data_IF_560040494409
#
_entry.id   IF_560040494409
#
_cell.length_a   1.000
_cell.length_b   1.000
_cell.length_c   1.000
_cell.angle_alpha   90.00
_cell.angle_beta   90.00
_cell.angle_gamma   90.00
#
_symmetry.space_group_name_H-M   'P 1'
#
loop_
_entity.id
_entity.type
_entity.pdbx_description
1 polymer ?
#
# COMPACT_ATOMS: atom_id res chain seq x y z
N UNK A 1 -17.85 8.80 7.07
CA UNK A 1 -16.91 7.87 6.71
C UNK A 1 -15.69 8.26 7.85
N UNK A 2 -15.10 9.30 7.78
CA UNK A 2 -14.34 9.80 8.44
C UNK A 2 -14.60 9.73 9.87
N UNK A 3 -15.86 10.44 10.01
CA UNK A 3 -15.67 10.15 11.68
C UNK A 3 -16.17 9.07 12.37
N UNK A 4 -16.49 8.40 11.17
CA UNK A 4 -16.35 6.96 12.18
C UNK A 4 -15.33 5.82 12.53
N UNK A 5 -13.92 5.94 11.26
CA UNK A 5 -13.39 5.71 11.45
C UNK A 5 -12.53 6.60 13.06
N UNK A 6 -12.38 7.33 13.19
CA UNK A 6 -12.36 7.88 14.15
C UNK A 6 -12.46 7.90 15.55
N UNK A 7 -13.87 6.91 15.21
CA UNK A 7 -14.54 6.40 16.54
C UNK A 7 -13.67 4.78 17.21
N UNK A 8 -13.17 4.39 15.93
CA UNK A 8 -12.68 3.03 15.93
C UNK A 8 -11.32 2.82 16.16
N UNK A 9 -10.72 3.91 16.32
CA UNK A 9 -9.29 4.16 16.59
C UNK A 9 -8.33 3.91 15.74
N UNK A 10 -8.74 4.27 14.32
CA UNK A 10 -7.73 4.04 13.19
C UNK A 10 -6.11 4.34 13.71
N UNK A 11 -5.28 3.37 13.71
CA UNK A 11 -3.60 3.52 13.75
C UNK A 11 -3.03 4.08 12.73
N UNK A 12 -3.26 4.26 11.75
CA UNK A 12 -2.71 4.74 10.50
C UNK A 12 -3.39 5.45 9.46
N UNK A 13 -3.20 6.21 8.86
CA UNK A 13 -3.56 7.78 8.09
C UNK A 13 -2.93 7.53 7.11
N UNK A 14 -3.70 6.60 5.75
CA UNK A 14 -2.65 7.06 4.66
C UNK A 14 -3.26 8.37 3.91
N UNK A 15 -2.29 8.72 3.04
CA UNK A 15 -2.54 9.81 2.18
C UNK A 15 -1.88 9.94 0.73
N UNK A 16 -2.36 10.15 -0.63
CA UNK A 16 -1.98 10.37 -1.65
C UNK A 16 -0.90 11.17 -1.54
N UNK A 17 0.40 10.41 -2.44
CA UNK A 17 1.06 11.55 -2.46
C UNK A 17 1.12 12.98 -3.28
N UNK A 18 0.05 12.31 -4.37
CA UNK A 18 0.10 13.59 -5.33
C UNK A 18 -0.93 14.48 -4.59
N UNK A 19 -1.57 14.35 -3.73
CA UNK A 19 -2.66 15.35 -2.79
C UNK A 19 -1.68 15.73 -1.80
N UNK A 20 -0.18 15.85 -1.75
CA UNK A 20 -0.07 16.12 -0.88
C UNK A 20 1.40 17.19 -1.40
N UNK A 21 1.00 18.52 -1.63
CA UNK A 21 2.26 19.14 -1.95
C UNK A 21 3.40 19.39 -0.83
N UNK A 22 2.72 19.22 0.37
CA UNK A 22 3.81 19.11 1.82
C UNK A 22 3.90 18.42 2.50
N UNK A 23 4.23 17.07 1.78
CA UNK A 23 4.24 15.46 2.43
C UNK A 23 5.00 15.76 3.54
N UNK A 24 5.97 15.94 3.96
CA UNK A 24 6.57 16.12 5.43
C UNK A 24 5.59 16.36 6.16
N UNK A 25 5.26 17.74 5.85
CA UNK A 25 4.31 18.32 6.88
C UNK A 25 3.50 17.29 7.38
N UNK A 26 2.26 16.81 6.85
CA UNK A 26 1.17 15.75 6.68
C UNK A 26 1.77 14.90 7.46
N UNK A 27 2.84 14.21 6.98
CA UNK A 27 3.30 13.30 7.92
C UNK A 27 3.43 13.32 8.90
N UNK A 28 4.13 14.77 9.90
CA UNK A 28 4.27 15.52 10.67
C UNK A 28 3.14 15.28 11.73
N UNK A 29 2.14 16.48 11.42
CA UNK A 29 0.67 16.47 11.48
C UNK A 29 -0.10 14.53 11.92
N UNK A 30 0.22 13.67 11.00
CA UNK A 30 -0.44 12.36 11.37
C UNK A 30 0.06 11.94 12.82
N UNK A 31 1.72 11.92 12.73
CA UNK A 31 2.25 11.79 13.82
C UNK A 31 1.67 12.42 15.21
N UNK A 32 1.64 13.70 15.32
CA UNK A 32 1.14 14.76 16.11
C UNK A 32 -0.21 14.40 16.62
N UNK A 33 -0.57 13.84 15.82
CA UNK A 33 -1.99 13.30 16.03
C UNK A 33 -2.09 11.73 16.77
N UNK A 34 -1.04 11.47 17.01
CA UNK A 34 -0.96 9.90 17.55
C UNK A 34 -1.53 8.79 16.69
N UNK A 35 -1.64 9.08 15.01
CA UNK A 35 -1.62 8.29 13.93
C UNK A 35 -0.27 7.70 13.41
N UNK A 36 -0.08 6.57 12.76
CA UNK A 36 0.87 5.93 12.15
C UNK A 36 0.41 6.65 10.98
N UNK A 37 1.84 7.42 10.14
CA UNK A 37 1.78 8.07 8.70
C UNK A 37 1.54 6.53 7.59
N UNK A 38 1.21 6.65 6.62
CA UNK A 38 0.79 5.81 5.51
C UNK A 38 0.82 6.92 4.03
N UNK A 39 2.01 6.30 3.09
CA UNK A 39 1.41 7.31 2.07
C UNK A 39 1.39 6.17 0.98
N UNK A 40 0.50 6.65 -0.13
CA UNK A 40 0.16 6.12 -1.01
C UNK A 40 0.91 6.95 -2.76
N UNK A 41 1.19 5.41 -3.49
CA UNK A 41 1.83 5.89 -4.66
C UNK A 41 0.80 5.76 -5.97
N UNK A 42 0.59 6.56 -6.76
CA UNK A 42 -0.07 6.03 -8.24
C UNK A 42 1.22 4.81 -9.05
N UNK A 43 0.57 4.47 -9.40
CA UNK A 43 1.18 3.68 -10.60
C UNK A 43 2.44 3.80 -11.32
N UNK A 44 2.13 5.27 -11.67
CA UNK A 44 3.16 6.28 -12.69
C UNK A 44 3.76 7.20 -11.84
N UNK A 45 3.54 7.30 -10.10
CA UNK A 45 4.66 8.28 -9.59
C UNK A 45 5.65 6.93 -9.14
N UNK A 46 7.04 7.68 -9.37
CA UNK A 46 8.32 7.01 -8.98
C UNK A 46 8.71 6.93 -7.64
N UNK A 47 9.03 5.32 -7.08
CA UNK A 47 9.20 5.25 -5.40
C UNK A 47 10.65 6.21 -5.55
N UNK A 48 11.33 6.43 -5.96
CA UNK A 48 12.45 7.48 -5.79
C UNK A 48 11.98 8.78 -5.03
N UNK A 49 10.44 9.14 -5.10
CA UNK A 49 10.00 10.12 -4.54
C UNK A 49 9.96 10.24 -3.18
N UNK A 50 10.20 8.82 -1.99
CA UNK A 50 9.88 8.97 -1.46
C UNK A 50 11.36 9.09 -0.44
N UNK A 51 12.55 9.02 -1.09
CA UNK A 51 14.13 8.59 -0.85
C UNK A 51 14.15 9.92 0.41
N UNK A 52 13.76 11.02 0.76
CA UNK A 52 13.75 11.81 1.64
C UNK A 52 13.27 11.97 2.64
N UNK A 53 12.03 10.73 2.37
CA UNK A 53 10.80 10.87 3.78
C UNK A 53 10.22 9.45 4.58
N UNK A 54 11.16 8.40 3.65
CA UNK A 54 10.87 7.08 3.69
C UNK A 54 11.44 6.31 5.66
N UNK A 55 11.94 7.25 6.42
CA UNK A 55 12.47 6.61 7.45
C UNK A 55 11.08 7.05 8.49
N UNK A 56 10.28 8.51 7.77
CA UNK A 56 9.47 8.64 8.63
C UNK A 56 7.55 8.25 8.69
N UNK A 57 8.25 7.58 8.01
CA UNK A 57 6.54 6.53 6.80
C UNK A 57 6.43 5.16 7.83
N UNK A 58 5.70 4.97 8.07
CA UNK A 58 5.25 3.48 8.74
C UNK A 58 4.94 2.31 7.56
N UNK A 59 4.16 3.21 6.37
CA UNK A 59 3.85 2.63 5.65
C UNK A 59 3.64 2.71 3.92
N UNK A 60 3.70 2.08 3.01
CA UNK A 60 3.65 2.77 1.92
C UNK A 60 2.69 1.93 1.07
N UNK A 61 1.62 2.51 0.23
CA UNK A 61 0.62 1.70 -0.72
C UNK A 61 1.26 1.87 -1.78
N UNK A 62 1.25 1.17 -2.73
CA UNK A 62 1.49 0.89 -3.63
C UNK A 62 0.16 0.72 -4.97
N UNK A 63 -0.15 1.47 -5.72
CA UNK A 63 -1.38 1.12 -6.11
C UNK A 63 -1.13 0.32 -7.45
N UNK A 64 -1.21 -0.84 -8.08
CA UNK A 64 -1.35 -1.79 -9.11
C UNK A 64 -2.44 -1.68 -10.12
N UNK A 65 -3.36 -0.54 -9.34
CA UNK A 65 -4.36 0.02 -10.85
C UNK A 65 -4.21 1.89 -11.15
N UNK A 66 -5.22 1.79 -11.55
CA UNK A 66 -5.52 3.46 -11.90
C UNK A 66 -6.73 3.87 -10.38
N UNK A 67 -6.29 4.68 -9.18
CA UNK A 67 -7.40 4.74 -8.46
C UNK A 67 -8.88 5.67 -9.51
N UNK A 68 -9.86 4.58 -8.62
CA UNK A 68 -11.19 5.51 -9.06
C UNK A 68 -12.26 4.46 -8.91
N UNK A 69 -12.20 3.18 -9.22
CA UNK A 69 -12.66 2.12 -9.71
C UNK A 69 -12.69 0.43 -9.22
N UNK A 70 -12.98 -0.34 -9.11
CA UNK A 70 -12.64 -1.58 -8.75
C UNK A 70 -12.70 -2.96 -10.26
N UNK A 71 -12.21 -3.48 -10.35
CA UNK A 71 -12.02 -4.63 -11.32
C UNK A 71 -11.11 -4.40 -12.60
N UNK A 72 -10.09 -3.67 -12.15
CA UNK A 72 -9.35 -3.14 -13.01
C UNK A 72 -8.44 -4.18 -13.53
N UNK A 73 -7.44 -4.18 -14.15
CA UNK A 73 -6.00 -4.97 -14.79
C UNK A 73 -5.27 -4.77 -14.12
N UNK A 74 -4.31 -5.71 -13.45
CA UNK A 74 -3.32 -5.22 -12.91
C UNK A 74 -1.92 -4.91 -13.59
N UNK A 75 -1.50 -4.33 -13.40
CA UNK A 75 -0.25 -3.18 -14.03
C UNK A 75 0.85 -3.93 -13.51
N UNK A 76 1.43 -4.64 -14.24
CA UNK A 76 2.74 -5.46 -14.17
C UNK A 76 3.82 -4.73 -13.77
N UNK A 77 4.30 -3.78 -14.18
CA UNK A 77 5.58 -2.66 -13.77
C UNK A 77 5.38 -2.56 -11.82
N UNK A 78 4.68 -2.38 -11.59
CA UNK A 78 3.78 -2.43 -10.21
C UNK A 78 5.25 -3.65 -8.99
N UNK A 79 5.07 -5.14 -10.05
CA UNK A 79 6.09 -6.07 -9.01
C UNK A 79 7.78 -5.20 -9.00
N UNK A 80 7.86 -4.10 -10.20
CA UNK A 80 9.32 -3.52 -10.23
C UNK A 80 9.28 -2.74 -9.05
N UNK A 81 8.53 -1.98 -8.78
CA UNK A 81 8.04 -0.94 -7.92
C UNK A 81 8.32 -1.55 -6.47
N UNK A 82 7.64 -2.27 -6.27
CA UNK A 82 7.75 -3.22 -5.45
C UNK A 82 9.25 -3.60 -4.54
N UNK A 83 9.82 -4.29 -5.66
CA UNK A 83 11.40 -4.63 -5.42
C UNK A 83 12.14 -3.23 -5.13
N UNK A 84 11.83 -2.41 -6.08
CA UNK A 84 12.31 -0.51 -6.06
C UNK A 84 12.49 -0.25 -4.22
N UNK A 85 11.29 -0.34 -3.98
CA UNK A 85 10.86 0.41 -2.69
C UNK A 85 11.21 -0.49 -1.66
N UNK A 86 11.60 -1.93 -1.57
CA UNK A 86 12.17 -2.90 -0.52
C UNK A 86 13.70 -2.49 -0.86
N UNK A 87 14.10 -2.21 -1.55
CA UNK A 87 15.82 -1.95 -2.25
C UNK A 87 16.29 -0.64 -1.34
N UNK A 88 14.91 0.58 -1.61
CA UNK A 88 15.22 2.18 -0.66
C UNK A 88 15.20 1.55 0.94
N UNK A 89 13.81 0.56 0.93
CA UNK A 89 13.68 0.54 2.47
C UNK A 89 15.06 -0.21 3.15
N UNK A 90 15.53 -0.81 2.62
CA UNK A 90 16.37 -1.74 3.37
C UNK A 90 17.58 -0.89 3.41
N UNK A 91 18.07 -0.06 2.35
CA UNK A 91 19.18 0.55 2.18
C UNK A 91 19.20 1.87 2.79
N UNK A 92 18.01 2.57 3.41
CA UNK A 92 18.34 3.62 4.81
C UNK A 92 17.90 2.98 5.98
N UNK A 93 18.01 1.72 6.03
CA UNK A 93 17.42 1.20 7.78
C UNK A 93 16.08 1.48 7.95
N UNK A 94 14.91 2.05 6.90
CA UNK A 94 13.70 2.24 7.23
C UNK A 94 12.61 1.15 7.68
N UNK A 95 11.80 0.97 8.57
CA UNK A 95 10.87 -0.12 9.23
C UNK A 95 9.66 0.55 7.80
N UNK A 96 9.39 0.66 7.10
CA UNK A 96 8.16 1.12 6.41
C UNK A 96 7.71 -0.21 5.74
N UNK A 97 6.60 -0.49 6.15
CA UNK A 97 5.52 -1.58 5.68
C UNK A 97 5.38 -1.70 4.14
N UNK A 98 5.40 -2.38 3.13
CA UNK A 98 4.88 -2.43 1.68
C UNK A 98 3.64 -2.55 1.23
N UNK A 99 2.69 -2.03 1.09
CA UNK A 99 1.08 -2.19 0.81
C UNK A 99 1.03 -2.67 -0.78
N UNK A 100 -0.07 -3.39 -1.41
CA UNK A 100 -0.30 -3.28 -2.47
C UNK A 100 -2.10 -3.40 -2.55
N UNK A 101 -2.31 -2.56 -3.29
CA UNK A 101 -3.58 -2.41 -3.80
C UNK A 101 -3.85 -2.36 -5.16
N UNK A 102 -4.56 -3.43 -6.04
CA UNK A 102 -5.03 -3.21 -6.88
C UNK A 102 -5.30 -4.59 -8.04
N UNK A 103 -5.93 -5.22 -8.33
CA UNK A 103 -5.66 -6.01 -9.48
C UNK A 103 -5.59 -8.06 -8.32
N UNK A 104 -5.20 -7.90 -7.49
CA UNK A 104 -4.46 -8.80 -6.28
C UNK A 104 -5.24 -9.51 -6.71
N UNK A 105 -4.45 -10.64 -6.79
CA UNK A 105 -5.09 -12.55 -6.61
C UNK A 105 -4.17 -13.27 -6.31
N UNK A 106 -4.16 -15.03 -6.39
CA UNK A 106 -3.30 -15.54 -5.98
C UNK A 106 -1.72 -15.83 -6.88
N UNK A 107 -2.32 -15.28 -8.05
CA UNK A 107 -0.85 -15.27 -8.81
C UNK A 107 -0.22 -13.86 -8.86
N UNK A 108 -0.91 -12.63 -9.18
CA UNK A 108 -0.53 -11.74 -8.81
C UNK A 108 0.49 -11.45 -7.32
N UNK A 109 -0.46 -11.90 -5.90
CA UNK A 109 0.04 -11.75 -4.72
C UNK A 109 1.38 -12.74 -4.55
N UNK A 110 0.94 -14.08 -5.49
CA UNK A 110 2.42 -14.54 -4.78
C UNK A 110 3.35 -13.67 -5.14
N UNK A 111 3.53 -13.19 -6.37
CA UNK A 111 4.95 -12.36 -7.14
C UNK A 111 5.25 -11.07 -6.61
N UNK A 112 3.98 -10.53 -6.09
CA UNK A 112 4.24 -9.38 -4.89
C UNK A 112 4.70 -9.64 -3.59
N UNK A 113 4.68 -10.39 -2.99
CA UNK A 113 5.41 -11.19 -1.70
C UNK A 113 6.60 -11.95 -2.19
N UNK A 114 6.71 -12.21 -2.85
CA UNK A 114 8.30 -12.65 -3.71
C UNK A 114 8.88 -11.54 -4.07
N UNK A 115 8.41 -10.58 -4.84
CA UNK A 115 9.34 -9.15 -4.61
C UNK A 115 9.17 -8.13 -3.37
N UNK A 116 8.84 -8.48 -1.94
CA UNK A 116 8.94 -8.17 -1.16
C UNK A 116 7.85 -6.67 -0.16
N UNK A 117 6.54 -7.50 -0.93
CA UNK A 117 5.35 -7.04 -0.29
C UNK A 117 5.06 -7.36 1.02
N UNK A 118 4.79 -6.83 2.25
CA UNK A 118 4.39 -6.72 3.66
C UNK A 118 2.69 -7.21 3.42
N UNK A 119 2.19 -6.95 3.03
CA UNK A 119 0.71 -6.76 2.64
C UNK A 119 -0.20 -6.22 1.48
N UNK A 120 -1.27 -7.36 1.46
CA UNK A 120 -2.24 -7.43 0.21
C UNK A 120 -3.23 -7.09 0.45
N UNK A 121 -3.77 -5.48 -0.61
CA UNK A 121 -5.38 -5.52 -0.24
C UNK A 121 -6.15 -6.71 -1.85
N UNK A 122 -7.17 -7.44 -1.47
CA UNK A 122 -7.85 -8.09 -2.35
C UNK A 122 -9.07 -7.94 -2.26
N UNK A 123 -9.82 -6.92 -3.03
CA UNK A 123 -11.53 -7.11 -3.22
C UNK A 123 -11.85 -7.96 -4.12
N UNK A 124 -11.97 -7.54 -5.47
CA UNK A 124 -12.98 -8.27 -6.34
C UNK A 124 -12.01 -9.90 -6.76
N UNK A 125 -11.18 -10.20 -6.18
CA UNK A 125 -10.70 -11.74 -6.42
C UNK A 125 -11.42 -12.60 -5.20
N UNK A 126 -11.66 -11.44 -4.03
CA UNK A 126 -12.45 -12.33 -2.83
C UNK A 126 -13.73 -12.70 -2.82
N UNK A 127 -14.61 -11.58 -3.34
CA UNK A 127 -15.97 -11.33 -3.25
C UNK A 127 -16.45 -11.39 -4.73
N UNK A 128 -15.92 -11.85 -6.05
CA UNK A 128 -16.55 -12.30 -6.81
C UNK A 128 -16.18 -14.35 -6.56
N UNK A 129 -15.45 -14.55 -5.72
CA UNK A 129 -15.11 -16.20 -5.44
C UNK A 129 -16.28 -17.05 -5.09
N UNK A 130 -16.26 -18.29 -5.77
CA UNK A 130 -17.56 -19.01 -5.18
C UNK A 130 -16.91 -19.26 -3.93
N UNK A 131 -15.94 -19.30 -3.10
CA UNK A 131 -15.96 -19.75 -1.88
C UNK A 131 -14.89 -18.35 -1.40
N UNK A 132 -15.42 -17.55 -0.81
CA UNK A 132 -14.74 -16.34 -0.80
C UNK A 132 -13.75 -16.31 0.78
N UNK A 133 -14.35 -16.96 1.82
CA UNK A 133 -13.42 -17.70 3.08
C UNK A 133 -12.51 -18.68 2.52
N UNK A 134 -12.30 -19.49 1.51
CA UNK A 134 -11.60 -20.44 1.35
C UNK A 134 -10.46 -19.49 0.10
N UNK A 135 -10.65 -18.45 -0.51
CA UNK A 135 -10.26 -17.78 -0.99
C UNK A 135 -9.34 -16.78 -0.43
N UNK A 136 -9.74 -16.34 0.90
CA UNK A 136 -9.12 -15.43 1.84
C UNK A 136 -7.47 -16.58 2.65
N UNK A 137 -7.86 -17.38 3.01
CA UNK A 137 -7.17 -18.91 3.25
C UNK A 137 -6.19 -18.88 2.17
N UNK A 138 -6.50 -19.24 1.14
CA UNK A 138 -5.37 -19.30 0.13
C UNK A 138 -4.57 -17.84 -0.25
N UNK A 139 -4.86 -16.59 0.05
CA UNK A 139 -4.42 -15.26 0.08
C UNK A 139 -3.40 -15.33 1.28
N UNK A 140 -3.67 -15.76 2.26
CA UNK A 140 -2.96 -15.52 3.66
C UNK A 140 -1.53 -16.92 3.63
N UNK A 141 -1.50 -18.04 2.86
CA UNK A 141 -0.95 -18.85 3.24
C UNK A 141 0.44 -18.69 1.83
N UNK A 142 -0.20 -17.31 0.93
CA UNK A 142 1.01 -16.81 0.10
C UNK A 142 2.23 -16.63 0.85
#
# INVERSE_FOLDING_TARGET
LVGLEMCIRDSTMNVHFEACPHLHRVVQQIREAGMQPAVTLNPATPVAMLKDIIQDVYMVLLMSVNPGFGGQKFIEHTVEKVRELRALIDSTGSKALIEVDGGVNLETGARLIAAGADALVAGSAVFAAPDPEGMIHSLKDL
#
